data_IF_350644211575
#
_entry.id   IF_350644211575
#
_cell.length_a   1.000
_cell.length_b   1.000
_cell.length_c   1.000
_cell.angle_alpha   90.00
_cell.angle_beta   90.00
_cell.angle_gamma   90.00
#
_symmetry.space_group_name_H-M   'P 1'
#
loop_
_entity.id
_entity.type
_entity.pdbx_description
1 polymer ?
#
# COMPACT_ATOMS: atom_id res chain seq x y z
N UNK A 1 3.91 -15.08 45.28
CA UNK A 1 3.84 -16.19 43.80
C UNK A 1 4.22 -15.82 43.03
N UNK A 2 5.22 -15.69 42.12
CA UNK A 2 5.90 -15.51 40.94
C UNK A 2 5.17 -15.63 39.08
N UNK A 3 4.00 -14.79 39.33
CA UNK A 3 3.22 -14.94 37.78
C UNK A 3 3.75 -13.63 36.90
N UNK A 4 4.39 -12.67 37.48
CA UNK A 4 4.54 -11.48 36.70
C UNK A 4 5.60 -11.28 35.63
N UNK A 5 6.80 -12.31 35.43
CA UNK A 5 7.92 -12.08 34.49
C UNK A 5 7.46 -12.77 33.10
N UNK A 6 6.41 -13.70 33.28
CA UNK A 6 6.65 -14.32 31.81
C UNK A 6 5.30 -13.36 30.72
N UNK A 7 5.56 -12.00 30.60
CA UNK A 7 4.88 -11.52 29.73
C UNK A 7 5.63 -10.56 29.01
N UNK A 8 6.42 -9.56 29.14
CA UNK A 8 7.59 -9.12 29.10
C UNK A 8 8.84 -9.78 27.82
N UNK A 9 9.11 -10.43 28.46
CA UNK A 9 10.26 -11.47 27.66
C UNK A 9 9.93 -12.75 26.56
N UNK A 10 8.56 -13.13 27.19
CA UNK A 10 7.83 -13.88 25.96
C UNK A 10 7.28 -13.18 24.70
N UNK A 11 7.13 -11.71 24.96
CA UNK A 11 6.39 -10.90 23.95
C UNK A 11 7.64 -10.70 23.22
N UNK A 12 8.79 -10.24 24.07
CA UNK A 12 10.06 -9.88 23.11
C UNK A 12 10.32 -11.40 22.13
N UNK A 13 10.67 -12.68 22.87
CA UNK A 13 11.00 -13.50 22.01
C UNK A 13 9.98 -14.01 21.45
N UNK A 14 8.71 -13.97 21.36
CA UNK A 14 7.75 -13.84 20.37
C UNK A 14 7.61 -13.50 19.00
N UNK A 15 8.61 -11.71 19.36
CA UNK A 15 8.34 -11.03 18.30
C UNK A 15 9.81 -11.26 17.85
N UNK A 16 10.38 -11.14 18.16
CA UNK A 16 12.07 -11.92 17.53
C UNK A 16 12.08 -13.09 16.46
N UNK A 17 11.07 -14.36 17.47
CA UNK A 17 11.46 -15.30 16.35
C UNK A 17 10.37 -14.89 15.16
N UNK A 18 9.08 -14.25 15.21
CA UNK A 18 8.27 -13.74 14.05
C UNK A 18 9.02 -12.70 13.04
N UNK A 19 9.96 -11.97 13.71
CA UNK A 19 10.91 -11.24 12.49
C UNK A 19 11.91 -11.77 11.99
N UNK A 20 12.27 -12.78 12.81
CA UNK A 20 13.54 -14.46 12.31
C UNK A 20 12.58 -14.59 11.09
N UNK A 21 11.75 -15.43 11.55
CA UNK A 21 10.99 -16.54 10.18
C UNK A 21 10.36 -15.29 8.75
N UNK A 22 9.81 -13.94 9.41
CA UNK A 22 10.11 -13.11 8.20
C UNK A 22 10.98 -12.89 7.64
N UNK A 23 11.89 -12.34 8.24
CA UNK A 23 13.23 -12.11 7.17
C UNK A 23 13.59 -13.13 6.35
N UNK A 24 13.75 -14.75 7.05
CA UNK A 24 13.77 -15.38 6.28
C UNK A 24 12.81 -15.64 5.05
N UNK A 25 11.60 -15.85 5.19
CA UNK A 25 10.72 -15.81 4.48
C UNK A 25 11.19 -14.88 2.99
N UNK A 26 11.29 -13.23 3.40
CA UNK A 26 11.54 -12.12 2.87
C UNK A 26 12.38 -12.76 1.81
N UNK A 27 13.87 -13.04 2.54
CA UNK A 27 15.37 -13.57 1.51
C UNK A 27 14.77 -14.92 0.48
N UNK A 28 14.11 -15.75 1.25
CA UNK A 28 13.84 -16.67 0.45
C UNK A 28 12.96 -16.50 -0.69
N UNK A 29 12.45 -15.87 -0.67
CA UNK A 29 11.12 -15.17 -1.83
C UNK A 29 11.55 -13.80 -2.35
N UNK A 30 13.00 -13.36 -2.18
CA UNK A 30 13.32 -12.17 -2.64
C UNK A 30 13.30 -12.03 -4.35
N UNK A 31 14.03 -13.19 -4.70
CA UNK A 31 14.42 -13.00 -6.26
C UNK A 31 12.85 -13.22 -7.03
N UNK A 32 11.97 -14.46 -6.41
CA UNK A 32 10.26 -14.47 -7.40
C UNK A 32 9.51 -12.96 -7.07
N UNK A 33 9.32 -12.40 -5.83
CA UNK A 33 9.39 -10.98 -5.58
C UNK A 33 10.05 -9.77 -6.49
N UNK A 34 11.31 -9.76 -6.42
CA UNK A 34 11.89 -8.99 -7.59
C UNK A 34 11.30 -8.83 -9.02
N UNK A 35 10.97 -10.12 -9.67
CA UNK A 35 10.44 -10.79 -11.27
C UNK A 35 8.99 -10.65 -10.83
N UNK A 36 8.03 -10.37 -10.01
CA UNK A 36 6.40 -10.10 -10.15
C UNK A 36 6.51 -8.44 -10.14
N UNK A 37 7.07 -7.97 -9.35
CA UNK A 37 7.17 -6.54 -9.39
C UNK A 37 7.65 -6.18 -11.07
N UNK A 38 8.71 -6.33 -11.39
CA UNK A 38 9.35 -6.13 -12.83
C UNK A 38 7.90 -6.30 -13.64
N UNK A 39 7.20 -7.50 -13.54
CA UNK A 39 5.80 -7.77 -14.36
C UNK A 39 5.01 -7.18 -14.41
N UNK A 40 4.84 -6.76 -12.87
CA UNK A 40 3.28 -5.78 -12.71
C UNK A 40 3.80 -4.72 -12.86
N UNK A 41 5.21 -3.90 -13.19
CA UNK A 41 5.45 -2.79 -13.95
C UNK A 41 5.60 -3.33 -15.34
N UNK A 42 5.66 -3.80 -15.98
CA UNK A 42 5.69 -3.85 -17.43
C UNK A 42 4.48 -4.15 -18.17
N UNK A 43 3.67 -4.54 -16.89
CA UNK A 43 2.09 -4.59 -17.63
C UNK A 43 1.45 -3.46 -17.17
N UNK A 44 1.40 -2.52 -16.30
CA UNK A 44 1.18 -1.17 -16.28
C UNK A 44 1.68 0.08 -17.78
N UNK A 45 3.47 -0.44 -17.51
CA UNK A 45 3.91 0.14 -18.47
C UNK A 45 2.80 0.14 -19.88
N UNK A 46 2.12 -1.20 -20.38
CA UNK A 46 2.12 -1.71 -21.83
C UNK A 46 0.59 -1.38 -21.84
N UNK A 47 -0.04 -0.94 -20.55
CA UNK A 47 -1.51 -0.46 -20.47
C UNK A 47 -1.66 0.73 -21.02
N UNK A 48 -0.67 1.65 -20.21
CA UNK A 48 -0.55 2.80 -20.06
C UNK A 48 0.03 3.82 -21.58
N UNK A 49 0.94 2.75 -22.66
CA UNK A 49 1.11 2.76 -23.65
C UNK A 49 0.21 3.00 -24.57
N UNK A 50 -1.02 1.84 -24.75
CA UNK A 50 -1.69 1.82 -25.29
C UNK A 50 -3.06 2.86 -25.41
N UNK A 51 -3.09 3.36 -24.15
CA UNK A 51 -4.01 4.90 -23.49
C UNK A 51 -3.34 5.91 -24.39
N UNK A 52 -2.36 6.23 -24.34
CA UNK A 52 -0.94 6.89 -25.24
C UNK A 52 -1.26 7.06 -26.30
N UNK A 53 -1.31 5.96 -26.98
CA UNK A 53 -1.50 5.94 -28.62
C UNK A 53 -2.53 6.21 -28.57
N UNK A 54 -4.06 5.50 -28.38
CA UNK A 54 -5.21 6.34 -28.92
C UNK A 54 -4.99 7.75 -28.31
N UNK A 55 -4.76 8.51 -27.90
CA UNK A 55 -5.04 9.86 -27.47
C UNK A 55 -3.79 10.26 -28.56
N UNK A 56 -2.99 10.08 -28.68
CA UNK A 56 -1.52 10.67 -29.88
C UNK A 56 -2.16 10.91 -31.51
N UNK A 57 -3.49 9.22 -31.16
CA UNK A 57 -4.20 9.73 -33.13
C UNK A 57 -5.04 10.48 -32.79
N UNK A 58 -5.75 10.85 -31.71
CA UNK A 58 -6.84 11.69 -31.70
C UNK A 58 -6.19 13.45 -32.05
N UNK A 59 -7.25 14.26 -32.30
CA UNK A 59 -6.93 15.32 -32.71
C UNK A 59 -7.06 16.29 -31.83
N UNK A 60 -6.18 17.25 -31.33
CA UNK A 60 -5.92 17.55 -30.15
C UNK A 60 -6.58 19.51 -30.02
N UNK A 61 -8.19 19.41 -29.41
CA UNK A 61 -9.19 20.63 -29.69
C UNK A 61 -8.13 21.78 -29.20
N UNK A 62 -6.91 21.77 -28.47
CA UNK A 62 -6.46 22.70 -27.74
C UNK A 62 -5.10 23.42 -28.35
N UNK A 63 -4.52 23.14 -29.55
CA UNK A 63 -3.42 23.57 -30.05
C UNK A 63 -3.90 24.21 -31.20
N UNK A 64 -2.74 24.89 -31.53
CA UNK A 64 -2.70 26.01 -32.86
C UNK A 64 -2.90 25.35 -34.38
N UNK A 65 -3.58 24.45 -34.65
CA UNK A 65 -3.86 23.89 -35.43
C UNK A 65 -4.34 22.33 -35.49
N UNK A 66 -4.65 21.89 -36.51
CA UNK A 66 -5.10 20.14 -36.84
C UNK A 66 -4.24 18.95 -36.40
N UNK A 67 -3.60 19.05 -35.49
CA UNK A 67 -2.44 18.57 -35.02
C UNK A 67 -3.13 17.86 -34.15
N UNK A 68 -3.06 16.66 -33.56
CA UNK A 68 -2.98 15.45 -32.58
C UNK A 68 -2.59 16.14 -31.39
N UNK A 69 -2.67 15.25 -30.62
CA UNK A 69 -1.84 15.02 -29.20
C UNK A 69 -0.54 15.05 -29.64
N UNK A 70 0.29 15.71 -28.40
CA UNK A 70 1.18 15.21 -28.52
C UNK A 70 1.79 14.42 -26.61
N UNK A 71 2.84 13.95 -26.68
CA UNK A 71 3.94 13.87 -25.44
C UNK A 71 3.81 15.10 -24.79
N UNK A 72 4.54 15.67 -25.65
CA UNK A 72 5.14 17.37 -24.98
C UNK A 72 4.15 17.91 -25.30
N UNK A 73 2.94 17.84 -25.61
CA UNK A 73 1.78 18.82 -24.99
C UNK A 73 1.29 18.27 -24.04
N UNK A 74 1.00 17.34 -23.38
CA UNK A 74 0.98 16.28 -22.08
C UNK A 74 2.10 16.91 -20.97
N UNK A 75 3.21 17.00 -21.08
CA UNK A 75 4.00 17.54 -20.18
C UNK A 75 3.62 19.04 -19.55
N UNK A 76 3.75 19.78 -21.24
CA UNK A 76 3.49 21.08 -21.07
C UNK A 76 2.27 21.34 -19.84
N UNK A 77 1.00 20.93 -20.37
CA UNK A 77 0.26 20.81 -19.03
C UNK A 77 0.42 20.27 -18.27
N UNK A 78 1.19 19.34 -17.82
CA UNK A 78 1.63 19.29 -16.32
C UNK A 78 2.47 19.91 -15.53
N UNK A 79 3.53 20.30 -16.80
CA UNK A 79 4.00 21.91 -15.83
C UNK A 79 3.25 23.01 -15.23
N UNK A 80 2.44 23.22 -16.22
CA UNK A 80 1.26 24.17 -16.05
C UNK A 80 0.77 23.54 -14.84
N UNK A 81 0.11 22.99 -14.95
CA UNK A 81 -0.29 22.18 -13.71
C UNK A 81 0.23 22.47 -12.52
N UNK A 82 2.10 21.84 -12.27
CA UNK A 82 2.41 21.96 -10.73
C UNK A 82 2.97 23.67 -10.58
N UNK A 83 2.99 24.25 -11.84
CA UNK A 83 3.78 25.65 -11.73
C UNK A 83 1.91 26.79 -10.65
N UNK A 84 0.66 25.90 -11.34
CA UNK A 84 -0.26 26.52 -10.62
C UNK A 84 -0.60 26.20 -9.15
N UNK A 85 -0.23 24.96 -8.83
CA UNK A 85 -0.72 24.14 -7.76
C UNK A 85 0.35 25.04 -6.77
N UNK A 86 1.68 25.42 -7.57
CA UNK A 86 2.83 25.88 -6.85
C UNK A 86 2.67 27.71 -6.50
N UNK A 87 1.92 28.16 -7.42
CA UNK A 87 1.34 29.91 -7.17
C UNK A 87 -0.14 30.15 -6.45
N UNK A 88 -0.71 29.05 -6.69
CA UNK A 88 -2.13 29.27 -6.19
C UNK A 88 -2.09 28.89 -4.64
N UNK A 89 -1.48 28.09 -4.21
CA UNK A 89 -1.82 27.78 -2.94
C UNK A 89 -1.07 28.98 -1.61
N UNK A 90 -0.76 30.00 -2.03
CA UNK A 90 -0.03 31.07 -1.41
C UNK A 90 -1.09 32.41 -1.02
N UNK A 91 -1.62 32.55 -1.93
CA UNK A 91 -2.62 33.84 -1.95
C UNK A 91 -3.74 33.98 -2.16
N UNK A 92 -4.06 33.44 -3.21
CA UNK A 92 -5.55 33.74 -3.46
C UNK A 92 -6.38 32.33 -2.69
N UNK A 93 -6.02 30.77 -3.05
CA UNK A 93 -7.14 30.16 -2.18
C UNK A 93 -6.99 30.72 -0.45
N UNK A 94 -6.31 31.39 0.25
CA UNK A 94 -6.40 31.26 1.12
C UNK A 94 -7.08 32.69 1.80
N UNK A 95 -7.12 33.56 0.76
CA UNK A 95 -8.43 34.78 0.89
C UNK A 95 -9.78 34.45 0.32
N UNK A 96 -9.58 33.42 -0.47
CA UNK A 96 -11.20 32.71 -0.54
C UNK A 96 -11.84 31.70 0.13
N UNK A 97 -10.72 31.35 0.82
CA UNK A 97 -11.26 30.25 1.94
C UNK A 97 -11.74 31.35 3.31
N UNK A 98 -10.72 32.14 3.68
CA UNK A 98 -11.30 33.33 4.97
C UNK A 98 -12.83 34.27 4.20
N UNK A 99 -12.44 34.25 3.31
CA UNK A 99 -13.75 34.76 2.50
C UNK A 99 -15.12 33.93 2.72
N UNK A 100 -15.17 32.61 2.14
CA UNK A 100 -16.25 31.95 2.88
C UNK A 100 -16.67 31.93 4.20
N UNK A 101 -15.41 31.39 4.99
CA UNK A 101 -15.45 31.65 6.36
C UNK A 101 -16.35 32.84 6.74
N UNK A 102 -15.68 33.92 6.07
CA UNK A 102 -16.50 35.12 6.83
C UNK A 102 -18.25 35.07 6.71
N UNK A 103 -18.60 34.24 5.66
CA UNK A 103 -19.86 34.63 5.33
C UNK A 103 -20.64 33.00 5.97
N UNK A 104 -19.80 32.03 6.25
CA UNK A 104 -20.47 31.33 7.37
C UNK A 104 -20.40 32.08 8.62
N UNK A 105 -19.41 32.41 8.89
CA UNK A 105 -19.37 32.90 10.41
C UNK A 105 -20.41 33.92 10.76
N UNK A 106 -20.92 35.12 9.96
CA UNK A 106 -21.93 35.56 9.93
C UNK A 106 -23.56 35.06 9.82
N UNK A 107 -23.57 33.88 9.27
CA UNK A 107 -24.74 33.04 8.88
C UNK A 107 -24.68 32.95 10.04
N UNK A 108 -24.21 32.30 11.10
CA UNK A 108 -23.89 31.67 12.23
C UNK A 108 -24.25 32.60 13.41
N UNK A 109 -23.42 34.19 13.11
CA UNK A 109 -24.23 35.03 14.50
C UNK A 109 -25.29 35.60 14.13
N UNK A 110 -26.12 35.75 13.29
CA UNK A 110 -27.46 35.99 12.04
C UNK A 110 -28.33 35.04 13.03
N UNK A 111 -28.02 33.56 13.25
CA UNK A 111 -28.53 32.71 13.54
C UNK A 111 -28.73 33.10 15.19
N UNK A 112 -27.47 33.05 15.89
CA UNK A 112 -27.81 33.98 17.53
C UNK A 112 -28.27 34.69 17.58
N UNK A 113 -28.47 36.27 16.53
CA UNK A 113 -29.12 37.32 17.07
C UNK A 113 -30.45 36.96 16.29
N UNK A 114 -31.00 36.12 15.74
CA UNK A 114 -32.67 35.92 15.32
C UNK A 114 -32.84 34.99 16.59
N UNK A 115 -32.05 34.25 16.96
CA UNK A 115 -33.28 33.79 18.24
C UNK A 115 -33.04 34.17 19.77
N UNK A 116 -32.12 35.10 19.71
CA UNK A 116 -32.21 36.29 20.64
C UNK A 116 -33.43 37.20 20.14
N UNK A 117 -33.82 37.95 19.44
CA UNK A 117 -35.02 38.12 18.72
C UNK A 117 -36.09 37.99 18.87
N UNK A 118 -36.28 36.81 18.46
CA UNK A 118 -37.57 35.77 18.37
C UNK A 118 -37.85 35.27 19.34
N UNK A 119 -37.50 35.14 20.76
CA UNK A 119 -37.84 34.44 22.67
C UNK A 119 -37.21 33.53 22.61
N UNK A 120 -36.55 33.08 22.44
CA UNK A 120 -35.62 31.63 22.50
C UNK A 120 -34.49 32.17 23.24
N UNK A 121 -34.78 32.36 24.59
CA UNK A 121 -34.43 32.84 25.86
C UNK A 121 -33.70 31.72 26.68
N UNK A 122 -32.66 31.85 27.25
CA UNK A 122 -31.49 31.14 27.78
C UNK A 122 -32.58 31.20 29.22
N UNK A 123 -32.16 29.67 30.35
CA UNK A 123 -32.91 29.91 31.73
C UNK A 123 -32.44 30.47 32.34
N UNK A 124 -31.67 31.43 32.46
CA UNK A 124 -30.95 32.58 33.12
C UNK A 124 -30.38 33.48 32.97
N UNK A 125 -30.06 34.49 33.29
CA UNK A 125 -29.50 36.08 32.78
C UNK A 125 -28.35 36.23 32.89
N UNK A 126 -27.63 35.03 33.73
CA UNK A 126 -26.28 34.66 33.54
C UNK A 126 -25.95 34.19 32.18
N UNK A 127 -26.73 32.53 31.61
CA UNK A 127 -26.41 32.24 30.35
C UNK A 127 -26.94 33.39 29.08
N UNK A 128 -27.94 34.21 29.42
CA UNK A 128 -28.30 35.10 28.23
C UNK A 128 -26.86 36.01 28.26
N UNK A 129 -26.68 36.48 29.00
CA UNK A 129 -25.23 37.46 29.09
C UNK A 129 -23.41 36.94 28.46
N UNK A 130 -23.97 35.78 28.68
CA UNK A 130 -22.54 34.75 28.22
C UNK A 130 -22.84 34.38 26.71
N UNK A 131 -23.96 34.42 26.18
CA UNK A 131 -24.32 34.64 24.63
C UNK A 131 -24.12 35.79 24.26
N UNK A 132 -24.18 37.10 24.82
CA UNK A 132 -24.15 38.10 24.12
C UNK A 132 -22.85 38.57 23.88
N UNK A 133 -21.67 37.71 25.16
CA UNK A 133 -20.41 38.11 25.15
C UNK A 133 -19.93 36.86 23.91
N UNK A 134 -20.53 36.34 23.71
CA UNK A 134 -19.87 35.19 22.90
C UNK A 134 -20.51 35.43 21.43
N UNK A 135 -21.44 36.63 21.11
CA UNK A 135 -22.15 37.32 19.99
C UNK A 135 -20.90 38.37 19.47
N UNK A 136 -20.73 38.75 20.57
CA UNK A 136 -19.81 40.01 20.75
C UNK A 136 -17.95 40.00 20.16
N UNK A 137 -17.99 39.01 20.90
CA UNK A 137 -16.81 38.11 20.61
C UNK A 137 -16.61 37.58 19.36
N UNK A 138 -17.44 37.42 18.73
CA UNK A 138 -17.46 36.77 16.94
C UNK A 138 -17.62 37.87 16.09
N UNK A 139 -18.13 38.68 16.40
CA UNK A 139 -18.28 40.18 15.74
C UNK A 139 -16.94 40.67 15.38
N UNK A 140 -16.34 40.95 16.62
CA UNK A 140 -15.09 41.57 16.57
C UNK A 140 -13.97 40.30 15.93
N UNK A 141 -13.91 39.27 15.71
CA UNK A 141 -12.92 38.58 14.95
C UNK A 141 -13.29 38.60 13.63
N UNK A 142 -14.64 39.15 13.69
CA UNK A 142 -15.55 39.09 11.90
C UNK A 142 -14.60 40.57 11.46
N UNK A 143 -14.73 41.67 12.18
CA UNK A 143 -14.12 43.15 12.17
C UNK A 143 -12.94 42.70 11.66
N UNK A 144 -11.87 41.96 12.68
CA UNK A 144 -10.59 41.77 12.26
C UNK A 144 -10.11 40.91 11.21
N UNK A 145 -11.23 39.77 10.60
CA UNK A 145 -11.42 38.92 9.46
C UNK A 145 -11.20 39.76 8.34
N UNK A 146 -12.49 40.78 8.20
CA UNK A 146 -12.88 41.47 7.23
C UNK A 146 -11.69 42.21 6.87
N UNK A 147 -10.79 43.35 7.69
CA UNK A 147 -9.32 43.97 8.01
C UNK A 147 -8.12 43.29 7.31
N UNK A 148 -8.35 41.92 7.45
CA UNK A 148 -6.98 41.11 7.09
C UNK A 148 -7.42 40.98 5.21
N UNK A 149 -8.59 40.72 5.01
CA UNK A 149 -9.00 40.24 3.66
C UNK A 149 -9.10 41.52 3.02
N UNK A 150 -8.59 42.58 3.69
CA UNK A 150 -8.94 44.30 2.98
C UNK A 150 -10.25 44.97 2.58
N UNK A 151 -11.27 44.77 3.19
CA UNK A 151 -12.33 44.65 2.89
C UNK A 151 -13.04 45.14 3.83
N UNK A 152 -13.98 46.31 3.59
CA UNK A 152 -15.38 46.69 4.40
C UNK A 152 -16.33 45.41 5.06
N UNK A 153 -16.01 45.41 6.73
CA UNK A 153 -17.46 44.82 7.28
C UNK A 153 -18.60 44.74 6.88
N UNK A 154 -19.06 45.93 7.24
CA UNK A 154 -20.37 45.97 6.54
C UNK A 154 -21.15 45.79 5.05
N UNK A 155 -19.57 46.20 4.61
CA UNK A 155 -20.13 45.83 3.02
C UNK A 155 -20.27 44.66 2.98
N UNK A 156 -19.21 43.87 3.28
CA UNK A 156 -19.42 41.73 3.39
C UNK A 156 -20.40 41.67 4.05
N UNK A 157 -21.08 42.20 5.17
CA UNK A 157 -22.12 41.78 5.73
C UNK A 157 -23.00 42.15 4.81
N UNK A 158 -23.34 43.23 4.71
CA UNK A 158 -24.63 43.24 3.41
C UNK A 158 -24.90 42.66 2.65
N UNK A 159 -23.54 42.57 1.79
CA UNK A 159 -23.64 41.53 0.78
C UNK A 159 -23.97 39.81 1.16
N UNK A 160 -24.28 39.19 2.35
CA UNK A 160 -24.34 37.93 2.70
C UNK A 160 -25.79 37.30 1.84
N UNK A 161 -26.23 38.33 1.51
CA UNK A 161 -28.06 37.38 0.83
C UNK A 161 -27.23 37.59 -0.57
N UNK A 162 -26.34 38.36 -1.09
CA UNK A 162 -25.85 38.60 -2.71
C UNK A 162 -25.47 37.01 -3.14
N UNK A 163 -25.73 37.25 -4.57
CA UNK A 163 -25.09 35.93 -5.69
C UNK A 163 -23.80 35.45 -5.35
N UNK A 164 -23.20 36.94 -4.77
CA UNK A 164 -21.48 36.47 -4.46
C UNK A 164 -21.12 35.92 -3.44
N UNK A 165 -21.94 35.81 -2.24
CA UNK A 165 -21.51 35.56 -1.09
C UNK A 165 -22.52 34.24 -1.36
N UNK A 166 -23.41 33.52 -1.76
CA UNK A 166 -23.81 32.73 -1.16
C UNK A 166 -23.08 31.54 -3.02
N UNK A 167 -22.63 31.76 -3.86
CA UNK A 167 -21.60 31.36 -4.76
C UNK A 167 -20.62 30.76 -3.97
N UNK A 168 -19.95 31.78 -2.96
CA UNK A 168 -18.63 31.25 -2.44
C UNK A 168 -18.81 30.45 -1.19
N UNK A 169 -19.91 30.63 -0.64
CA UNK A 169 -20.70 29.57 0.03
C UNK A 169 -20.54 27.84 -0.33
N UNK A 170 -20.81 28.19 -1.45
CA UNK A 170 -21.48 26.94 -2.64
C UNK A 170 -19.86 26.21 -3.08
N UNK A 171 -19.34 27.46 -3.18
CA UNK A 171 -17.87 27.50 -3.55
C UNK A 171 -17.18 26.48 -2.51
N UNK A 172 -17.17 27.06 -1.26
CA UNK A 172 -16.22 26.05 -0.17
C UNK A 172 -17.25 24.91 -0.06
N UNK A 173 -18.52 24.40 0.14
CA UNK A 173 -19.13 23.50 0.58
C UNK A 173 -18.84 22.00 -0.20
N UNK A 174 -18.96 22.53 -1.84
CA UNK A 174 -18.10 21.65 -2.94
C UNK A 174 -16.55 21.44 -2.73
N UNK A 175 -15.34 22.28 -2.50
CA UNK A 175 -14.26 22.15 -1.88
C UNK A 175 -13.99 20.99 -1.00
N UNK A 176 -14.73 21.19 -0.18
CA UNK A 176 -14.84 20.31 1.07
C UNK A 176 -15.47 18.91 0.87
N UNK A 177 -16.36 18.79 0.27
CA UNK A 177 -16.98 17.61 -0.90
C UNK A 177 -15.84 16.66 -1.66
N UNK A 178 -15.75 17.28 -2.54
CA UNK A 178 -14.38 17.00 -3.39
C UNK A 178 -13.01 16.61 -2.11
N UNK A 179 -12.71 17.13 -1.30
CA UNK A 179 -11.68 16.77 -0.24
C UNK A 179 -11.84 15.41 0.32
N UNK A 180 -13.33 15.16 0.70
CA UNK A 180 -14.30 14.05 0.86
C UNK A 180 -14.01 12.57 0.23
N UNK A 181 -13.87 13.24 -1.24
CA UNK A 181 -14.03 11.77 -2.38
C UNK A 181 -12.35 11.93 -2.84
N UNK A 182 -11.25 12.64 -3.10
CA UNK A 182 -10.01 12.34 -3.06
C UNK A 182 -10.43 11.15 -1.61
N UNK A 183 -10.06 11.44 -0.65
CA UNK A 183 -9.84 10.71 0.85
C UNK A 183 -10.43 9.49 0.89
N UNK A 184 -11.81 9.60 0.15
CA UNK A 184 -12.56 8.19 0.54
C UNK A 184 -12.09 7.34 -0.76
N UNK A 185 -11.78 7.84 -1.83
CA UNK A 185 -11.08 6.96 -2.98
C UNK A 185 -9.69 6.80 -2.55
N UNK A 186 -8.57 7.42 -1.93
CA UNK A 186 -7.05 7.03 -1.34
C UNK A 186 -7.64 5.59 -0.63
N UNK A 187 -8.67 5.81 0.36
CA UNK A 187 -8.51 4.52 1.52
C UNK A 187 -9.13 3.34 0.82
N UNK A 188 -10.33 3.36 -0.22
CA UNK A 188 -10.44 2.32 -1.39
C UNK A 188 -9.38 1.46 -1.96
N UNK A 189 -8.76 2.23 -2.49
CA UNK A 189 -7.49 1.97 -3.25
C UNK A 189 -6.86 1.04 -2.69
N UNK A 190 -6.43 0.43 -1.61
CA UNK A 190 -5.64 -1.17 -0.94
C UNK A 190 -6.50 -1.94 -1.28
N UNK A 191 -8.04 -1.72 -1.10
CA UNK A 191 -9.33 -2.74 -1.39
C UNK A 191 -9.49 -2.84 -2.62
N UNK A 192 -9.52 -2.07 -3.74
CA UNK A 192 -9.93 -2.57 -5.18
C UNK A 192 -8.19 -3.06 -6.02
N UNK A 193 -6.80 -2.99 -5.26
CA UNK A 193 -5.45 -3.44 -5.39
C UNK A 193 -5.44 -4.81 -4.98
N UNK A 194 -6.26 -5.04 -3.91
CA UNK A 194 -6.10 -6.15 -3.04
C UNK A 194 -6.82 -7.27 -3.26
N UNK A 195 -7.85 -7.29 -4.15
CA UNK A 195 -8.64 -7.31 -5.15
C UNK A 195 -8.16 -8.50 -5.80
N UNK A 196 -7.40 -7.72 -7.02
CA UNK A 196 -6.26 -8.46 -7.78
C UNK A 196 -5.36 -9.03 -7.42
N UNK A 197 -4.99 -9.48 -6.23
CA UNK A 197 -3.36 -9.54 -5.22
C UNK A 197 -4.07 -10.09 -3.87
N UNK A 198 -4.34 -11.54 -3.25
CA UNK A 198 -4.47 -11.59 -2.28
C UNK A 198 -3.61 -11.45 -1.51
N UNK A 199 -3.03 -10.01 -1.01
CA UNK A 199 -2.07 -9.86 -0.13
C UNK A 199 -2.50 -9.49 0.86
N UNK A 200 -3.64 -8.22 1.32
CA UNK A 200 -4.06 -8.17 2.58
C UNK A 200 -4.09 -8.66 3.53
N UNK A 201 -3.53 -8.77 4.66
CA UNK A 201 -3.83 -9.72 5.84
C UNK A 201 -5.03 -9.19 6.12
N UNK A 202 -5.99 -10.58 7.27
CA UNK A 202 -7.11 -9.87 7.68
C UNK A 202 -7.35 -8.81 8.60
N UNK A 203 -6.24 -8.16 9.41
CA UNK A 203 -6.15 -7.18 10.21
C UNK A 203 -5.76 -5.66 9.31
N UNK A 204 -5.32 -6.10 8.35
CA UNK A 204 -5.23 -5.04 7.38
C UNK A 204 -6.72 -4.46 6.88
N UNK A 205 -7.37 -5.43 5.71
CA UNK A 205 -8.39 -5.23 5.57
C UNK A 205 -10.09 -5.09 6.98
N UNK A 206 -9.60 -5.21 8.00
CA UNK A 206 -10.41 -4.87 8.84
C UNK A 206 -10.17 -3.47 9.20
N UNK A 207 -9.02 -2.69 9.24
CA UNK A 207 -8.94 -1.90 9.46
C UNK A 207 -9.42 -0.52 7.92
N UNK A 208 -8.94 -1.12 7.16
CA UNK A 208 -9.36 -0.24 6.01
C UNK A 208 -11.07 -0.56 5.89
N UNK A 209 -12.07 -1.35 6.08
CA UNK A 209 -13.01 -1.12 6.49
C UNK A 209 -13.45 -0.44 7.45
N UNK A 210 -12.72 -0.50 8.21
CA UNK A 210 -13.03 0.47 9.50
C UNK A 210 -12.95 2.02 9.43
N UNK A 211 -11.61 2.09 8.39
CA UNK A 211 -11.52 3.50 7.50
C UNK A 211 -12.73 4.23 7.13
N UNK A 212 -13.40 3.30 6.11
CA UNK A 212 -14.13 3.67 5.18
C UNK A 212 -15.64 3.99 6.13
N UNK A 213 -15.72 2.93 7.29
CA UNK A 213 -16.84 2.92 8.17
C UNK A 213 -17.18 4.41 8.45
N UNK A 214 -15.60 4.68 9.01
CA UNK A 214 -15.46 6.24 10.03
C UNK A 214 -15.93 7.26 8.70
N UNK A 215 -15.84 6.70 7.71
CA UNK A 215 -16.22 8.02 6.59
C UNK A 215 -17.31 8.66 6.16
N UNK A 216 -18.23 7.33 6.14
CA UNK A 216 -19.54 7.81 5.72
C UNK A 216 -19.96 9.32 6.31
N UNK A 217 -20.24 8.99 7.79
CA UNK A 217 -20.62 10.35 8.23
C UNK A 217 -20.59 11.72 7.97
N UNK A 218 -19.17 11.56 7.51
CA UNK A 218 -18.44 13.41 7.07
C UNK A 218 -18.79 13.34 5.95
N UNK A 219 -18.76 12.70 4.96
CA UNK A 219 -19.17 12.53 3.54
C UNK A 219 -20.68 12.60 3.86
N UNK A 220 -21.52 12.17 4.20
CA UNK A 220 -22.90 12.84 4.19
C UNK A 220 -23.43 13.54 4.24
N UNK A 221 -22.60 14.38 5.92
CA UNK A 221 -22.57 15.65 6.28
C UNK A 221 -22.32 17.14 5.07
N UNK A 222 -21.16 16.17 4.44
CA UNK A 222 -20.69 17.02 3.00
C UNK A 222 -21.68 17.03 2.22
N UNK A 223 -21.97 16.19 1.63
CA UNK A 223 -23.28 16.02 0.51
C UNK A 223 -24.05 16.56 0.93
N UNK A 224 -25.03 16.70 2.20
CA UNK A 224 -25.84 17.83 2.89
C UNK A 224 -25.90 18.98 2.39
N UNK A 225 -24.72 19.37 3.27
CA UNK A 225 -24.32 20.81 3.01
C UNK A 225 -24.19 21.35 1.21
N UNK A 226 -23.80 20.24 0.77
CA UNK A 226 -23.22 20.66 -0.92
C UNK A 226 -24.82 21.06 -1.66
N UNK A 227 -25.65 19.97 -1.14
CA UNK A 227 -27.07 19.64 -1.71
C UNK A 227 -28.26 21.36 -1.31
N UNK A 228 -27.94 21.49 -0.03
CA UNK A 228 -28.55 22.13 0.60
C UNK A 228 -28.11 23.93 -0.07
N UNK A 229 -26.69 24.14 -0.40
CA UNK A 229 -26.00 25.27 -0.98
C UNK A 229 -26.41 25.54 -1.86
N UNK A 230 -26.49 24.35 -2.73
CA UNK A 230 -27.12 24.63 -4.05
C UNK A 230 -28.17 24.76 -4.30
N UNK A 231 -29.28 24.42 -3.48
CA UNK A 231 -30.73 24.26 -4.37
C UNK A 231 -30.77 25.53 -3.65
N UNK A 232 -30.22 26.26 -2.48
CA UNK A 232 -30.45 27.74 -1.82
C UNK A 232 -30.23 28.92 -3.00
N UNK A 233 -29.02 28.34 -3.77
CA UNK A 233 -28.21 29.56 -4.79
C UNK A 233 -29.44 29.25 -5.86
N UNK A 234 -29.53 28.36 -6.52
CA UNK A 234 -30.53 28.14 -7.56
C UNK A 234 -31.90 28.49 -7.36
N UNK A 235 -31.70 28.43 -6.26
CA UNK A 235 -33.81 28.65 -6.03
C UNK A 235 -33.87 30.30 -6.41
N UNK A 236 -32.52 30.73 -5.73
CA UNK A 236 -33.07 32.36 -5.71
C UNK A 236 -32.30 32.69 -7.04
N UNK A 237 -31.41 32.33 -7.66
CA UNK A 237 -30.79 32.72 -8.85
C UNK A 237 -30.99 32.45 -10.28
N UNK A 238 -31.31 30.83 -9.89
CA UNK A 238 -31.43 30.32 -11.64
C UNK A 238 -32.42 29.55 -11.35
N UNK A 239 -33.57 29.36 -11.27
CA UNK A 239 -34.43 28.49 -10.58
C UNK A 239 -35.05 27.47 -11.48
N UNK A 240 -34.86 27.68 -13.23
CA UNK A 240 -34.80 26.89 -14.09
C UNK A 240 -33.59 25.70 -13.68
N UNK A 241 -32.30 26.22 -13.86
CA UNK A 241 -31.35 25.20 -13.76
C UNK A 241 -31.54 24.19 -12.71
N UNK A 242 -32.31 24.63 -11.55
CA UNK A 242 -32.66 23.69 -10.42
C UNK A 242 -33.56 22.51 -10.93
N UNK A 243 -34.23 22.12 -11.84
CA UNK A 243 -35.42 21.15 -12.32
C UNK A 243 -34.53 20.43 -13.48
N UNK A 244 -33.07 20.83 -13.82
CA UNK A 244 -32.23 19.78 -14.41
C UNK A 244 -31.70 18.63 -14.33
N UNK A 245 -31.83 17.44 -14.51
CA UNK A 245 -31.43 15.92 -14.21
C UNK A 245 -29.92 16.05 -13.46
N UNK A 246 -29.06 16.90 -13.90
CA UNK A 246 -27.51 17.37 -13.88
C UNK A 246 -27.40 17.73 -12.17
N UNK A 247 -28.51 18.96 -11.76
CA UNK A 247 -28.50 19.28 -10.56
C UNK A 247 -29.29 18.74 -9.62
N UNK A 248 -30.12 17.45 -9.63
CA UNK A 248 -30.69 16.50 -8.43
C UNK A 248 -29.20 16.41 -7.74
N UNK A 249 -30.09 16.09 -5.78
CA UNK A 249 -29.70 15.71 -5.05
C UNK A 249 -28.63 15.03 -5.10
N UNK A 250 -27.91 14.69 -4.82
CA UNK A 250 -26.39 14.16 -4.89
C UNK A 250 -26.60 13.13 -4.04
N UNK A 251 -26.60 11.82 -3.56
CA UNK A 251 -26.84 10.61 -2.91
C UNK A 251 -25.42 10.12 -2.20
N UNK A 252 -25.15 9.59 -1.42
CA UNK A 252 -23.78 9.19 -0.55
C UNK A 252 -23.65 7.28 -1.70
N UNK A 253 -24.34 7.16 -2.47
CA UNK A 253 -24.19 5.62 -3.16
C UNK A 253 -23.71 5.87 -4.33
N UNK A 254 -24.60 7.54 -4.86
CA UNK A 254 -23.87 7.96 -6.64
C UNK A 254 -22.53 8.52 -6.15
N UNK A 255 -22.22 9.34 -4.86
CA UNK A 255 -20.63 9.71 -4.77
C UNK A 255 -19.66 8.67 -4.52
N UNK A 256 -20.29 7.40 -3.42
CA UNK A 256 -18.94 6.65 -3.77
C UNK A 256 -18.82 5.99 -5.06
N UNK A 257 -19.45 5.97 -6.23
CA UNK A 257 -19.05 5.48 -7.73
C UNK A 257 -18.31 6.39 -8.31
N UNK A 258 -18.71 7.69 -7.90
CA UNK A 258 -18.65 8.74 -8.83
C UNK A 258 -16.64 8.92 -9.31
N UNK A 259 -16.24 8.90 -10.15
CA UNK A 259 -14.84 9.32 -10.49
C UNK A 259 -14.53 10.65 -10.09
N UNK A 260 -13.09 11.02 -9.84
CA UNK A 260 -12.52 12.40 -9.91
C UNK A 260 -12.74 13.04 -11.20
N UNK A 261 -12.91 11.94 -12.00
CA UNK A 261 -13.11 13.10 -13.47
C UNK A 261 -14.73 13.03 -13.55
N UNK A 262 -16.07 12.74 -12.78
CA UNK A 262 -17.00 13.73 -13.02
C UNK A 262 -17.43 14.73 -13.62
N UNK A 263 -18.66 15.15 -14.22
CA UNK A 263 -18.66 16.72 -14.78
C UNK A 263 -19.30 17.18 -13.81
N UNK A 264 -19.36 17.00 -12.52
CA UNK A 264 -19.75 18.02 -11.20
C UNK A 264 -18.45 18.07 -10.93
N UNK A 265 -17.33 17.60 -11.26
CA UNK A 265 -16.19 18.66 -10.47
C UNK A 265 -15.87 19.51 -11.68
N UNK A 266 -15.94 19.81 -12.81
CA UNK A 266 -15.65 20.33 -14.27
C UNK A 266 -16.40 21.65 -14.15
N UNK A 267 -17.40 21.74 -13.75
CA UNK A 267 -17.51 22.76 -13.65
C UNK A 267 -16.62 24.38 -13.50
N UNK A 268 -16.50 25.28 -14.10
CA UNK A 268 -15.75 26.34 -14.37
C UNK A 268 -15.63 27.61 -13.19
N UNK A 269 -16.59 26.90 -11.75
CA UNK A 269 -16.74 27.68 -10.63
C UNK A 269 -15.86 27.50 -9.65
N UNK A 270 -15.41 25.97 -9.93
CA UNK A 270 -14.64 25.72 -8.44
C UNK A 270 -13.08 25.33 -8.85
N UNK A 271 -12.47 25.61 -10.03
CA UNK A 271 -11.21 26.00 -10.11
C UNK A 271 -10.60 27.55 -11.45
N UNK A 272 -9.81 27.93 -10.62
CA UNK A 272 -9.39 29.32 -11.13
C UNK A 272 -8.52 28.72 -12.54
N UNK A 273 -8.55 27.57 -12.72
CA UNK A 273 -7.10 27.22 -13.92
C UNK A 273 -8.79 26.61 -14.85
N UNK A 274 -8.86 27.58 -16.22
CA UNK A 274 -9.53 26.95 -17.22
C UNK A 274 -8.79 26.48 -18.63
N UNK A 275 -7.78 25.97 -17.78
CA UNK A 275 -6.55 25.23 -18.39
C UNK A 275 -7.19 23.92 -19.36
N UNK A 276 -6.21 23.47 -20.06
CA UNK A 276 -6.71 22.00 -20.28
C UNK A 276 -7.11 21.04 -19.84
N UNK A 277 -5.81 21.01 -18.91
CA UNK A 277 -5.24 20.06 -17.42
C UNK A 277 -6.49 19.87 -17.03
N UNK A 278 -7.32 20.93 -16.99
CA UNK A 278 -8.37 21.02 -15.60
C UNK A 278 -9.31 20.48 -15.83
N UNK A 279 -10.08 21.18 -17.43
CA UNK A 279 -11.48 20.68 -18.07
C UNK A 279 -11.48 19.34 -18.94
N UNK A 280 -10.37 19.39 -19.51
CA UNK A 280 -10.21 18.24 -20.25
C UNK A 280 -9.85 16.25 -20.08
N UNK A 281 -10.81 15.36 -19.99
CA UNK A 281 -10.22 14.10 -19.34
C UNK A 281 -9.52 13.96 -20.30
N UNK A 282 -9.02 14.09 -21.64
CA UNK A 282 -8.35 13.69 -22.49
C UNK A 282 -7.02 14.04 -22.47
N UNK A 283 -6.79 15.07 -21.90
CA UNK A 283 -5.49 15.77 -21.52
C UNK A 283 -5.26 15.71 -19.84
N UNK A 284 -6.14 15.12 -19.00
CA UNK A 284 -6.22 14.18 -17.62
C UNK A 284 -5.27 12.91 -18.04
N UNK A 285 -6.01 12.19 -18.98
CA UNK A 285 -5.71 11.04 -19.19
C UNK A 285 -4.35 10.50 -19.75
N UNK A 286 -3.74 11.90 -20.71
CA UNK A 286 -2.65 11.75 -21.26
C UNK A 286 -1.39 12.49 -20.29
N UNK A 287 -1.53 13.10 -19.47
CA UNK A 287 -0.69 13.56 -18.18
C UNK A 287 -0.42 12.48 -16.99
N UNK A 288 -1.60 11.67 -17.30
CA UNK A 288 -1.85 10.28 -15.80
C UNK A 288 -0.48 9.32 -16.58
N UNK A 289 -0.98 9.07 -18.19
CA UNK A 289 -0.30 8.00 -18.79
C UNK A 289 1.13 7.92 -18.81
N UNK A 290 1.81 9.35 -19.26
CA UNK A 290 2.91 10.22 -19.55
C UNK A 290 3.81 10.05 -18.15
N UNK A 291 3.37 10.54 -17.01
CA UNK A 291 3.89 10.35 -15.68
C UNK A 291 3.86 8.79 -14.60
N UNK A 292 2.98 8.07 -15.03
CA UNK A 292 2.69 6.81 -14.96
C UNK A 292 3.78 5.91 -15.92
N UNK A 293 4.28 6.34 -17.09
CA UNK A 293 5.75 5.83 -18.18
C UNK A 293 6.77 6.10 -17.20
N UNK A 294 6.79 7.72 -16.98
CA UNK A 294 7.88 7.73 -16.16
C UNK A 294 8.67 7.41 -14.39
N UNK A 295 7.31 7.11 -14.27
CA UNK A 295 7.45 6.61 -12.94
C UNK A 295 7.94 4.81 -12.94
N UNK A 296 7.06 4.05 -14.27
CA UNK A 296 7.47 2.93 -14.57
C UNK A 296 9.14 2.46 -14.81
N UNK A 297 10.02 3.71 -15.81
CA UNK A 297 10.95 3.55 -16.46
C UNK A 297 12.22 3.69 -15.00
N UNK A 298 11.19 4.84 -13.70
CA UNK A 298 12.17 4.68 -12.80
C UNK A 298 12.27 3.57 -11.88
N UNK A 299 10.86 2.85 -11.65
CA UNK A 299 10.80 1.31 -11.32
C UNK A 299 11.86 -0.03 -11.43
N UNK A 300 12.19 0.48 -12.77
CA UNK A 300 12.45 -0.57 -13.49
C UNK A 300 13.90 -0.42 -13.00
N UNK A 301 14.33 0.93 -13.20
CA UNK A 301 15.89 1.30 -12.73
C UNK A 301 16.16 0.80 -11.17
N UNK A 302 15.03 1.10 -10.63
CA UNK A 302 15.64 0.92 -8.88
C UNK A 302 15.05 -0.83 -8.58
N UNK A 303 14.85 -1.32 -9.37
CA UNK A 303 14.20 -3.22 -9.96
C UNK A 303 15.45 -3.87 -10.20
N UNK A 304 16.60 -3.07 -11.19
CA UNK A 304 17.59 -3.29 -11.35
C UNK A 304 18.80 -3.20 -10.32
N UNK A 305 18.55 -1.81 -9.64
CA UNK A 305 19.82 -1.63 -8.68
C UNK A 305 19.47 -2.78 -7.49
N UNK A 306 18.34 -2.86 -7.23
CA UNK A 306 17.83 -3.95 -6.16
C UNK A 306 18.42 -5.26 -6.78
N UNK A 307 18.54 -5.61 -7.93
CA UNK A 307 18.78 -7.09 -8.50
C UNK A 307 19.87 -7.06 -8.22
N UNK A 308 21.28 -5.85 -8.56
CA UNK A 308 22.40 -5.92 -8.61
C UNK A 308 23.23 -6.23 -7.05
N UNK A 309 22.26 -5.45 -5.74
CA UNK A 309 22.63 -5.45 -4.66
C UNK A 309 22.48 -6.32 -3.96
N UNK A 310 21.29 -7.14 -4.02
CA UNK A 310 20.78 -8.74 -3.86
C UNK A 310 22.26 -9.94 -4.51
N UNK A 311 22.71 -9.98 -5.52
CA UNK A 311 23.21 -11.07 -6.39
C UNK A 311 24.56 -10.31 -5.71
N UNK A 312 25.15 -9.27 -5.49
CA UNK A 312 26.67 -8.71 -4.71
C UNK A 312 26.60 -9.01 -3.42
N UNK A 313 24.83 -9.01 -2.74
CA UNK A 313 25.28 -9.19 -0.95
C UNK A 313 25.01 -10.61 -0.49
N UNK A 314 24.42 -11.49 -1.83
CA UNK A 314 24.85 -13.13 -1.85
C UNK A 314 26.05 -13.95 -1.88
N UNK A 315 26.77 -13.03 -3.55
CA UNK A 315 28.04 -13.82 -3.81
C UNK A 315 29.38 -13.13 -2.54
N UNK A 316 28.95 -12.15 -2.25
CA UNK A 316 30.16 -11.47 -1.03
C UNK A 316 29.72 -12.14 0.32
N UNK A 317 28.59 -12.42 0.85
CA UNK A 317 28.29 -13.49 2.04
C UNK A 317 28.81 -15.25 2.20
N UNK A 318 28.98 -15.71 0.37
CA UNK A 318 29.41 -16.83 0.42
C UNK A 318 30.91 -16.47 0.59
N UNK A 319 31.44 -15.47 0.11
CA UNK A 319 33.01 -15.29 0.34
C UNK A 319 33.56 -15.52 1.33
N UNK A 320 32.72 -14.33 2.45
CA UNK A 320 32.72 -14.50 3.70
C UNK A 320 32.59 -15.80 4.19
N UNK A 321 31.90 -16.34 4.13
CA UNK A 321 31.70 -17.89 5.36
C UNK A 321 33.12 -18.84 4.53
N UNK A 322 33.38 -18.79 3.21
CA UNK A 322 34.36 -19.25 2.47
C UNK A 322 35.84 -19.02 3.55
N UNK A 323 36.03 -17.48 3.38
CA UNK A 323 36.69 -16.93 4.25
C UNK A 323 37.08 -17.39 5.62
N UNK A 324 35.90 -17.35 6.43
CA UNK A 324 36.47 -17.73 7.72
C UNK A 324 35.59 -19.19 7.92
N UNK A 325 35.73 -20.05 6.91
CA UNK A 325 35.81 -21.56 7.26
C UNK A 325 37.36 -21.81 7.10
N UNK A 326 38.08 -21.12 5.91
CA UNK A 326 39.38 -21.36 6.28
C UNK A 326 40.15 -20.86 7.18
N UNK A 327 39.76 -19.41 7.53
CA UNK A 327 40.44 -19.19 9.11
C UNK A 327 40.47 -20.26 9.93
N UNK A 328 38.75 -20.58 10.51
CA UNK A 328 38.63 -21.69 11.30
C UNK A 328 39.38 -23.15 11.01
N UNK A 329 39.99 -23.24 9.72
CA UNK A 329 40.91 -24.24 9.36
C UNK A 329 42.17 -24.25 9.85
N UNK A 330 42.90 -23.02 9.01
CA UNK A 330 44.02 -22.59 9.57
C UNK A 330 44.41 -22.55 11.12
N UNK A 331 43.63 -21.95 12.03
CA UNK A 331 43.47 -22.20 13.56
C UNK A 331 43.04 -23.47 14.15
N UNK A 332 42.52 -24.53 13.34
CA UNK A 332 42.96 -25.44 14.11
C UNK A 332 44.01 -26.96 13.61
N UNK A 333 44.69 -26.41 13.06
CA UNK A 333 46.54 -26.89 12.70
C UNK A 333 46.75 -26.93 14.08
N UNK A 334 47.25 -28.07 13.90
CA UNK A 334 48.88 -28.56 15.44
C UNK A 334 49.72 -28.04 15.79
N UNK A 335 50.09 -27.14 16.84
CA UNK A 335 49.51 -27.23 17.84
C UNK A 335 48.34 -26.29 18.12
N UNK A 336 47.35 -26.59 18.13
CA UNK A 336 45.74 -25.49 18.62
C UNK A 336 46.60 -24.22 19.19
N UNK A 337 46.75 -22.72 18.88
CA UNK A 337 46.75 -21.51 19.90
C UNK A 337 45.67 -21.34 20.42
N UNK A 338 45.93 -21.47 21.93
CA UNK A 338 44.69 -20.96 22.98
C UNK A 338 44.48 -19.33 22.63
N UNK A 339 45.56 -19.05 21.86
CA UNK A 339 45.19 -17.19 21.49
C UNK A 339 45.15 -16.92 19.95
N UNK A 340 43.89 -17.67 19.38
CA UNK A 340 43.62 -17.20 18.33
C UNK A 340 42.50 -16.24 17.73
N UNK A 341 42.35 -15.87 17.37
CA UNK A 341 41.26 -15.02 16.50
C UNK A 341 39.56 -15.53 17.01
N UNK A 342 39.10 -16.38 17.44
CA UNK A 342 38.31 -17.03 17.93
C UNK A 342 38.12 -17.07 19.60
N UNK A 343 39.15 -16.99 19.97
CA UNK A 343 39.31 -17.09 21.82
C UNK A 343 38.22 -16.57 22.46
N UNK A 344 37.40 -15.34 21.97
CA UNK A 344 36.29 -14.81 23.09
C UNK A 344 35.22 -15.46 22.39
N UNK A 345 35.00 -16.11 21.52
CA UNK A 345 33.57 -16.64 21.10
C UNK A 345 33.27 -18.01 21.81
N UNK A 346 32.34 -18.24 23.00
CA UNK A 346 32.23 -19.11 23.63
C UNK A 346 33.37 -19.55 24.53
N UNK A 347 33.83 -18.86 25.48
CA UNK A 347 35.27 -18.44 26.28
C UNK A 347 35.43 -19.49 27.77
N UNK A 348 33.97 -20.10 27.66
CA UNK A 348 33.80 -21.64 28.45
C UNK A 348 34.12 -23.01 27.99
N UNK A 349 34.36 -22.91 26.70
CA UNK A 349 34.41 -23.80 25.54
C UNK A 349 36.00 -24.50 25.56
N UNK A 350 36.70 -25.65 25.42
CA UNK A 350 37.66 -26.20 25.29
C UNK A 350 37.97 -25.24 23.30
N UNK A 351 39.06 -24.70 22.99
CA UNK A 351 39.47 -24.36 22.29
C UNK A 351 38.98 -25.44 20.73
N UNK A 352 39.43 -27.02 20.74
CA UNK A 352 38.84 -27.92 19.66
C UNK A 352 37.92 -27.78 19.55
N UNK A 353 36.85 -28.07 20.94
CA UNK A 353 35.68 -28.40 20.32
C UNK A 353 34.92 -27.01 19.88
N UNK A 354 35.31 -26.20 19.80
CA UNK A 354 34.83 -24.69 19.69
C UNK A 354 35.10 -24.38 18.38
N UNK A 355 36.17 -25.07 17.97
CA UNK A 355 36.83 -24.55 16.17
C UNK A 355 36.15 -25.76 15.50
N UNK A 356 36.28 -27.04 16.09
CA UNK A 356 35.13 -27.81 15.23
C UNK A 356 33.71 -27.77 15.14
N UNK A 357 33.03 -26.93 16.43
CA UNK A 357 31.35 -26.77 16.73
C UNK A 357 31.57 -25.59 15.33
N UNK A 358 32.76 -24.44 15.76
CA UNK A 358 32.12 -23.58 14.16
C UNK A 358 32.56 -23.79 12.70
N UNK A 359 33.82 -25.10 12.53
CA UNK A 359 33.56 -25.51 11.19
C UNK A 359 32.30 -26.49 10.83
N UNK A 360 31.85 -26.85 11.82
CA UNK A 360 30.23 -27.08 11.38
C UNK A 360 28.93 -26.62 11.23
N UNK A 361 28.75 -25.90 12.02
CA UNK A 361 28.03 -24.94 11.93
C UNK A 361 28.07 -23.71 10.64
N UNK A 362 29.71 -23.56 10.39
CA UNK A 362 29.38 -22.39 9.00
C UNK A 362 29.38 -23.39 7.52
N UNK A 363 29.69 -24.86 7.95
CA UNK A 363 29.58 -25.49 6.48
C UNK A 363 28.36 -25.45 6.48
N UNK A 364 27.14 -25.97 7.90
CA UNK A 364 25.72 -25.99 7.50
C UNK A 364 25.49 -24.55 6.62
N UNK A 365 25.84 -22.99 7.06
CA UNK A 365 25.37 -22.29 6.92
C UNK A 365 25.47 -21.80 5.47
N UNK A 366 27.04 -22.24 4.91
CA UNK A 366 27.56 -22.46 3.72
C UNK A 366 26.46 -22.98 2.64
N UNK A 367 26.30 -24.31 3.45
CA UNK A 367 25.54 -25.26 2.40
C UNK A 367 24.30 -24.81 2.17
N UNK A 368 23.43 -23.95 2.94
CA UNK A 368 22.31 -23.40 3.48
C UNK A 368 22.03 -22.17 2.15
N UNK A 369 22.95 -21.14 2.99
CA UNK A 369 23.45 -20.27 1.50
C UNK A 369 23.45 -20.79 0.26
N UNK A 370 24.18 -21.70 0.02
CA UNK A 370 24.18 -21.93 -1.30
C UNK A 370 22.97 -22.78 -1.70
N UNK A 371 22.33 -23.36 -1.47
CA UNK A 371 20.81 -23.96 -1.59
C UNK A 371 20.01 -22.59 -1.97
N UNK A 372 19.84 -21.48 -1.08
CA UNK A 372 19.17 -20.48 -1.52
C UNK A 372 19.63 -20.17 -2.49
N UNK A 373 21.18 -19.17 -2.87
CA UNK A 373 21.81 -19.07 -4.06
C UNK A 373 21.25 -19.55 -5.49
N UNK A 374 20.94 -20.97 -5.64
CA UNK A 374 20.16 -21.86 -6.64
C UNK A 374 19.06 -21.55 -6.38
N UNK A 375 18.42 -21.74 -5.64
CA UNK A 375 16.66 -21.37 -5.64
C UNK A 375 16.82 -20.21 -6.47
N UNK A 376 17.07 -19.51 -6.20
CA UNK A 376 17.01 -17.59 -6.99
C UNK A 376 17.40 -17.78 -8.03
N UNK A 377 18.22 -19.00 -8.72
CA UNK A 377 19.24 -18.85 -9.85
C UNK A 377 18.21 -18.16 -11.66
N UNK A 378 17.02 -19.08 -11.33
CA UNK A 378 16.14 -19.03 -12.50
C UNK A 378 15.56 -17.25 -12.47
N UNK A 379 15.17 -16.81 -11.40
CA UNK A 379 14.42 -15.79 -11.65
C UNK A 379 15.37 -14.62 -11.72
N UNK A 380 17.02 -14.82 -11.11
CA UNK A 380 17.71 -13.87 -11.42
C UNK A 380 18.16 -14.00 -12.92
N UNK A 381 18.03 -14.38 -13.55
CA UNK A 381 18.70 -15.22 -15.00
C UNK A 381 17.37 -14.64 -15.84
N UNK A 382 15.76 -14.69 -15.58
CA UNK A 382 14.77 -14.20 -16.24
C UNK A 382 15.38 -12.44 -16.22
N UNK A 383 15.56 -11.77 -14.72
CA UNK A 383 15.80 -11.01 -14.62
C UNK A 383 17.16 -9.67 -15.06
N UNK A 384 17.83 -10.52 -14.96
CA UNK A 384 19.34 -9.99 -15.98
C UNK A 384 19.08 -9.84 -17.04
N UNK A 385 18.69 -11.21 -17.62
CA UNK A 385 18.76 -11.10 -19.03
C UNK A 385 17.41 -9.59 -19.93
N UNK A 386 16.44 -9.24 -18.93
CA UNK A 386 15.10 -8.09 -19.44
C UNK A 386 15.43 -6.97 -18.91
N UNK A 387 16.25 -6.36 -17.63
CA UNK A 387 17.08 -5.44 -17.15
C UNK A 387 17.91 -4.69 -17.84
N UNK A 388 18.80 -5.33 -18.15
CA UNK A 388 20.21 -4.80 -18.52
C UNK A 388 19.94 -3.99 -19.95
N UNK A 389 20.73 -2.66 -20.22
CA UNK A 389 20.45 -2.07 -21.41
C UNK A 389 21.94 -2.24 -21.99
N UNK A 390 22.14 -1.53 -22.92
CA UNK A 390 23.62 -1.36 -23.53
C UNK A 390 24.59 -0.20 -22.82
N UNK A 391 23.77 0.67 -21.54
CA UNK A 391 24.28 1.13 -21.01
C UNK A 391 24.93 0.34 -19.59
N UNK A 392 24.18 -0.61 -18.44
CA UNK A 392 24.61 -1.49 -17.92
C UNK A 392 25.45 -2.50 -17.80
N UNK A 393 26.77 -2.69 -16.73
CA UNK A 393 27.51 -3.74 -16.96
C UNK A 393 26.69 -5.41 -16.79
N UNK A 394 27.34 -5.62 -18.11
CA UNK A 394 26.93 -6.80 -18.45
C UNK A 394 27.24 -8.15 -17.71
N UNK A 395 28.70 -8.06 -16.80
CA UNK A 395 29.15 -8.65 -15.88
C UNK A 395 28.43 -8.47 -14.61
N UNK A 396 28.66 -10.19 -13.83
CA UNK A 396 28.67 -10.09 -11.90
C UNK A 396 29.47 -11.37 -11.76
N UNK A 397 30.39 -11.38 -10.77
CA UNK A 397 30.95 -12.78 -10.07
C UNK A 397 29.92 -13.66 -9.88
N UNK A 398 28.46 -13.25 -9.57
CA UNK A 398 27.60 -14.18 -9.61
C UNK A 398 27.60 -15.20 -10.27
N UNK A 399 27.62 -14.95 -11.45
CA UNK A 399 27.04 -15.97 -12.69
C UNK A 399 28.35 -16.91 -12.91
N UNK A 400 29.79 -16.11 -12.48
CA UNK A 400 30.79 -17.56 -12.49
C UNK A 400 30.82 -18.48 -11.61
N UNK A 401 30.06 -18.07 -10.40
CA UNK A 401 30.15 -19.33 -9.53
C UNK A 401 28.67 -19.96 -9.66
N UNK A 402 27.60 -19.17 -9.66
CA UNK A 402 26.60 -20.34 -9.49
C UNK A 402 26.26 -21.79 -10.21
N UNK A 403 26.84 -21.78 -10.84
CA UNK A 403 26.92 -23.11 -12.21
C UNK A 403 27.35 -24.12 -10.97
N UNK A 404 28.66 -23.93 -10.71
CA UNK A 404 29.52 -24.92 -10.27
C UNK A 404 28.88 -24.69 -8.72
N UNK A 405 28.52 -23.91 -7.96
CA UNK A 405 27.19 -24.25 -6.50
C UNK A 405 26.46 -25.07 -6.79
N UNK A 406 25.83 -25.11 -8.21
CA UNK A 406 24.47 -25.80 -8.64
C UNK A 406 25.07 -27.37 -8.54
N UNK A 407 26.44 -27.70 -9.49
CA UNK A 407 26.42 -28.84 -10.20
C UNK A 407 26.80 -29.45 -8.31
N UNK A 408 27.59 -29.18 -7.43
CA UNK A 408 28.18 -29.51 -6.37
C UNK A 408 26.92 -29.92 -5.59
N UNK A 409 26.13 -28.95 -5.60
CA UNK A 409 24.83 -29.56 -4.33
C UNK A 409 24.30 -30.64 -5.69
N UNK A 410 23.98 -30.47 -6.56
CA UNK A 410 23.32 -32.27 -6.90
C UNK A 410 24.34 -33.13 -7.07
N UNK A 411 25.52 -33.33 -7.07
CA UNK A 411 26.30 -34.58 -7.32
C UNK A 411 26.55 -34.99 -5.22
N UNK A 412 26.61 -34.23 -4.59
CA UNK A 412 26.32 -34.39 -2.87
C UNK A 412 25.05 -34.91 -2.62
N UNK A 413 23.64 -34.55 -3.31
CA UNK A 413 22.13 -34.83 -3.44
C UNK A 413 22.33 -36.47 -3.95
N UNK A 414 23.24 -36.68 -4.53
CA UNK A 414 23.33 -38.26 -5.27
C UNK A 414 24.39 -39.08 -4.53
N UNK A 415 25.54 -38.78 -3.66
CA UNK A 415 26.44 -39.09 -3.40
C UNK A 415 25.42 -39.86 -1.81
N UNK A 416 24.36 -38.86 -0.97
CA UNK A 416 23.83 -38.79 0.14
C UNK A 416 22.75 -40.41 -0.33
N UNK A 417 22.19 -40.75 -1.49
CA UNK A 417 21.04 -41.40 -2.05
C UNK A 417 22.04 -42.90 -2.18
N UNK A 418 23.35 -42.82 -2.71
CA UNK A 418 24.48 -43.50 -3.30
C UNK A 418 24.42 -44.28 -1.81
N UNK A 419 25.33 -43.62 -0.45
CA UNK A 419 25.26 -44.01 0.67
C UNK A 419 24.21 -44.62 1.46
N UNK A 420 22.92 -43.86 1.28
CA UNK A 420 21.53 -44.55 1.54
C UNK A 420 21.27 -45.74 0.93
N UNK A 421 21.61 -46.13 -0.24
CA UNK A 421 21.19 -47.55 -0.81
C UNK A 421 22.42 -48.11 -0.68
N UNK A 422 23.74 -48.42 -0.18
CA UNK A 422 24.36 -48.84 0.24
C UNK A 422 24.42 -49.14 1.87
N UNK A 423 23.88 -48.43 2.42
CA UNK A 423 23.35 -48.81 4.15
C UNK A 423 21.79 -49.97 3.66
N UNK A 424 21.62 -49.58 3.16
CA UNK A 424 20.41 -50.76 2.62
C UNK A 424 20.87 -52.11 2.05
N UNK A 425 22.10 -52.39 1.29
CA UNK A 425 22.52 -53.47 0.45
C UNK A 425 23.18 -54.02 1.87
N UNK A 426 24.23 -52.96 2.83
CA UNK A 426 24.86 -54.17 4.05
C UNK A 426 23.70 -54.26 4.93
N UNK A 427 22.63 -54.38 5.05
CA UNK A 427 21.32 -54.84 6.16
C UNK A 427 21.28 -56.33 5.24
N UNK A 428 21.25 -56.86 3.96
CA UNK A 428 21.03 -58.03 3.75
C UNK A 428 21.91 -59.09 3.80
N UNK A 429 23.34 -58.87 4.03
CA UNK A 429 24.65 -59.46 4.36
C UNK A 429 24.84 -60.04 5.44
N UNK A 430 24.30 -59.57 6.31
CA UNK A 430 24.48 -59.82 7.99
C UNK A 430 23.79 -60.90 9.08
N UNK A 431 22.60 -61.56 7.91
CA UNK A 431 21.98 -62.51 8.91
C UNK A 431 22.08 -64.30 8.12
N UNK A 432 23.18 -64.61 7.83
CA UNK A 432 23.61 -66.02 8.42
C UNK A 432 24.31 -66.55 9.89
N UNK A 433 23.53 -67.18 10.82
CA UNK A 433 23.66 -67.91 11.64
C UNK A 433 23.14 -67.63 13.23
N UNK A 434 21.35 -67.94 13.36
CA UNK A 434 21.65 -69.05 14.35
C UNK A 434 20.03 -69.63 13.67
N UNK A 435 20.55 -71.45 13.71
CA UNK A 435 19.57 -72.51 13.39
C UNK A 435 18.96 -72.25 15.19
N UNK A 436 17.42 -72.96 14.70
CA UNK A 436 17.33 -74.13 15.63
C UNK A 436 16.95 -73.47 17.07
N UNK A 437 15.43 -73.38 17.94
CA UNK A 437 14.97 -74.43 18.15
C UNK A 437 13.35 -73.93 18.58
N UNK A 438 12.37 -74.23 18.18
CA UNK A 438 11.41 -75.10 19.04
C UNK A 438 9.78 -74.45 18.83
N UNK A 439 9.23 -75.26 17.61
CA UNK A 439 7.47 -74.66 18.16
C UNK A 439 6.29 -74.23 16.57
N UNK A 440 5.83 -75.42 16.05
CA UNK A 440 5.09 -75.15 15.76
C UNK A 440 3.46 -74.62 16.58
N UNK A 441 2.48 -74.46 16.03
CA UNK A 441 1.51 -74.51 15.09
C UNK A 441 0.73 -73.64 14.47
N UNK A 442 -0.04 -74.12 13.74
CA UNK A 442 -0.30 -73.37 12.52
C UNK A 442 -2.21 -73.35 12.53
N UNK A 443 -3.11 -72.31 12.38
CA UNK A 443 -4.22 -72.66 12.08
C UNK A 443 -4.81 -71.14 12.03
N UNK A 444 -5.22 -70.71 10.69
CA UNK A 444 -6.19 -70.89 9.93
C UNK A 444 -7.63 -70.47 10.39
N UNK A 445 -8.24 -69.17 9.91
CA UNK A 445 -9.98 -69.09 9.39
C UNK A 445 -10.14 -67.61 9.22
N UNK A 446 -10.55 -67.71 8.00
CA UNK A 446 -12.32 -66.91 7.51
C UNK A 446 -13.06 -66.32 8.69
N UNK A 447 -13.08 -65.04 8.12
CA UNK A 447 -14.56 -64.99 7.26
C UNK A 447 -15.68 -64.54 7.83
N UNK A 448 -15.90 -63.45 7.30
CA UNK A 448 -17.42 -63.32 7.48
C UNK A 448 -18.04 -61.56 7.93
N UNK A 449 -18.22 -60.92 6.46
CA UNK A 449 -19.40 -59.88 6.80
C UNK A 449 -20.25 -60.05 7.26
N UNK A 450 -21.04 -58.67 7.97
CA UNK A 450 -22.42 -58.81 8.14
C UNK A 450 -22.83 -57.17 7.78
N UNK A 451 -23.67 -57.15 7.48
CA UNK A 451 -24.95 -55.54 7.04
C UNK A 451 -25.88 -55.45 8.01
N UNK A 452 -25.83 -54.48 8.59
CA UNK A 452 -27.12 -53.76 9.11
C UNK A 452 -27.29 -52.54 9.32
N UNK A 453 -28.22 -52.01 8.46
CA UNK A 453 -28.88 -50.99 8.72
C UNK A 453 -29.76 -50.97 9.97
N UNK A 454 -29.94 -49.22 10.24
CA UNK A 454 -30.99 -49.20 10.76
C UNK A 454 -31.52 -47.30 11.08
N UNK A 455 -32.80 -47.43 10.20
CA UNK A 455 -33.87 -46.47 9.92
C UNK A 455 -34.23 -45.96 11.17
N UNK A 456 -34.44 -44.83 11.36
CA UNK A 456 -35.24 -44.56 12.00
C UNK A 456 -35.79 -42.99 11.72
N UNK A 457 -37.05 -43.14 11.03
CA UNK A 457 -38.20 -42.00 10.10
C UNK A 457 -38.43 -40.85 11.61
N UNK A 458 -39.10 -39.98 11.33
CA UNK A 458 -40.40 -39.03 12.17
C UNK A 458 -40.47 -37.84 11.88
N UNK A 459 -40.55 -37.14 11.19
CA UNK A 459 -41.81 -36.66 10.68
C UNK A 459 -42.21 -35.04 10.86
N UNK A 460 -42.66 -35.08 9.66
CA UNK A 460 -43.45 -33.59 9.84
C UNK A 460 -44.58 -32.85 10.36
N UNK A 461 -44.82 -31.54 10.71
CA UNK A 461 -46.16 -30.95 10.80
C UNK A 461 -45.98 -29.77 10.13
N UNK A 462 -46.62 -29.22 9.06
CA UNK A 462 -46.79 -27.71 8.35
C UNK A 462 -48.27 -28.01 9.44
N UNK A 463 -48.78 -26.58 9.67
CA UNK A 463 -49.31 -25.40 9.33
C UNK A 463 -49.91 -24.57 10.39
N UNK A 464 -50.24 -23.33 9.67
CA UNK A 464 -50.43 -21.94 10.90
C UNK A 464 -49.68 -21.02 10.03
#
# INVERSE_FOLDING_TARGET
GPLRYTTRNNRLGALAHRCKYRNKQSILNLAAWLCSKFEQALVRRDREKDVLTELIHMKNPHGNGHTNYTVSFFRAQWADQVRMGLTQEDLDDAAEKSLAQFFENEEVIGAYKYRIANGTWPATLADLNDLLQVVEKKEEAQRTLAISLGRNYEELRRAQESEFAMLKLLWKAKSELYAQAVETRAERQPVVTAKSQNTAGTRLKEKIMAAIKRRKNPVEKAIKNFNQRRRAYLQKFDPARLLLPENKDLVYADFVNMDLDDPLWRDGHFYHARAPWALDPNVRSGIKSVLVLDRVEEEVELLTQELDRSITWAYDYRNLLLRTLAQVATESEEPVSADNIFSNILPSVLTEIKLGLLHLELNKNLTDHNRLMVSWMLNIESLWRRTRSRHTKASHPWFDVIHSIKEKLTQGNIGDIDEALENLTFREEGLDQIIEEGGSDFDSAEGGSDDGEDVDMGAEAQEG
#
